data_IF_405608163738
#
_entry.id   IF_405608163738
#
_cell.length_a   1.000
_cell.length_b   1.000
_cell.length_c   1.000
_cell.angle_alpha   90.00
_cell.angle_beta   90.00
_cell.angle_gamma   90.00
#
_symmetry.space_group_name_H-M   'P 1'
#
loop_
_entity.id
_entity.type
_entity.pdbx_description
1 polymer ?
#
# COMPACT_ATOMS: atom_id res chain seq x y z
N UNK A 1 15.58 -8.09 18.53
CA UNK A 1 14.65 -7.25 19.13
C UNK A 1 14.19 -6.18 17.90
N UNK A 2 12.92 -6.17 17.74
CA UNK A 2 12.33 -5.14 17.35
C UNK A 2 10.92 -5.85 16.25
N UNK A 3 10.71 -6.73 16.06
CA UNK A 3 9.71 -6.93 15.02
C UNK A 3 7.95 -6.44 15.54
N UNK A 4 8.24 -6.88 17.06
CA UNK A 4 6.70 -5.83 17.75
C UNK A 4 6.88 -4.31 17.91
N UNK A 5 7.45 -3.87 17.65
CA UNK A 5 7.33 -2.21 17.09
C UNK A 5 7.02 -2.21 16.14
N UNK A 6 7.69 -2.66 14.82
CA UNK A 6 6.94 -2.87 13.27
C UNK A 6 5.69 -3.38 13.40
N UNK A 7 5.41 -4.33 13.77
CA UNK A 7 4.01 -5.03 14.16
C UNK A 7 2.69 -4.13 15.37
N UNK A 8 3.45 -3.41 15.90
CA UNK A 8 2.25 -2.58 16.62
C UNK A 8 2.34 -1.75 16.11
N UNK A 9 3.07 -0.70 14.88
CA UNK A 9 2.57 0.23 14.13
C UNK A 9 1.29 0.14 13.00
N UNK A 10 1.81 -1.28 12.30
CA UNK A 10 1.01 -1.88 11.75
C UNK A 10 -0.70 -2.20 12.52
N UNK A 11 -0.64 -2.67 13.59
CA UNK A 11 -1.77 -3.11 14.45
C UNK A 11 -2.40 -1.69 14.68
N UNK A 12 -1.72 -0.55 14.93
CA UNK A 12 -2.64 0.75 14.62
C UNK A 12 -2.86 1.56 13.88
N UNK A 13 -2.30 0.93 12.63
CA UNK A 13 -2.92 1.68 11.72
C UNK A 13 -4.36 0.85 11.25
N UNK A 14 -4.65 -0.15 11.30
CA UNK A 14 -5.58 -1.65 11.24
C UNK A 14 -6.86 -0.39 12.33
N UNK A 15 -6.32 -0.19 13.30
CA UNK A 15 -7.53 0.05 14.59
C UNK A 15 -7.62 1.32 14.39
N UNK A 16 -7.09 2.43 14.02
CA UNK A 16 -7.57 3.83 14.20
C UNK A 16 -7.28 4.20 12.80
N UNK A 17 -7.81 4.70 11.83
CA UNK A 17 -8.02 5.63 10.66
C UNK A 17 -6.92 6.67 10.28
N UNK A 18 -7.04 7.77 11.53
CA UNK A 18 -6.83 8.86 11.71
C UNK A 18 -5.32 8.99 11.69
N UNK A 19 -4.52 7.63 12.33
CA UNK A 19 -3.42 7.27 12.55
C UNK A 19 -2.46 7.26 11.46
N UNK A 20 -3.06 6.66 10.06
CA UNK A 20 -2.55 6.71 8.76
C UNK A 20 -2.45 8.11 8.13
N UNK A 21 -3.61 8.80 8.64
CA UNK A 21 -3.25 10.68 8.03
C UNK A 21 -2.42 10.90 8.91
N UNK A 22 -2.19 10.80 10.24
CA UNK A 22 -0.65 11.36 10.74
C UNK A 22 0.67 10.54 10.23
N UNK A 23 0.25 9.47 10.02
CA UNK A 23 1.97 8.97 8.90
C UNK A 23 2.00 9.33 8.15
N UNK A 24 0.97 9.86 7.08
CA UNK A 24 1.02 10.05 6.22
C UNK A 24 1.65 11.85 5.72
N UNK A 25 1.00 12.78 6.90
CA UNK A 25 1.28 13.85 6.92
C UNK A 25 3.06 14.05 7.20
N UNK A 26 3.17 13.19 8.10
CA UNK A 26 5.31 12.94 8.33
C UNK A 26 5.47 11.90 8.83
N UNK A 27 5.91 11.17 8.11
CA UNK A 27 6.27 9.75 8.48
C UNK A 27 7.32 9.60 9.40
N UNK A 28 8.09 10.67 9.53
CA UNK A 28 9.40 10.68 10.09
C UNK A 28 8.98 10.99 11.49
N UNK A 29 8.49 11.75 11.96
CA UNK A 29 7.64 12.54 13.16
C UNK A 29 6.89 11.38 13.90
N UNK A 30 6.15 10.58 13.05
CA UNK A 30 4.95 9.70 13.53
C UNK A 30 6.16 8.16 14.01
N UNK A 31 6.90 7.65 13.14
CA UNK A 31 7.68 6.81 13.28
C UNK A 31 8.97 6.90 14.56
N UNK A 32 9.32 8.45 14.47
CA UNK A 32 10.20 8.22 15.87
C UNK A 32 9.41 8.32 16.99
N UNK A 33 8.29 8.01 17.40
CA UNK A 33 7.74 7.48 18.53
C UNK A 33 7.63 6.42 18.72
N UNK A 34 8.25 5.27 18.12
CA UNK A 34 8.25 3.86 18.10
C UNK A 34 9.90 3.62 18.03
N UNK A 35 10.04 2.53 18.95
CA UNK A 35 11.91 2.10 19.34
C UNK A 35 12.11 1.42 17.96
N UNK A 36 12.12 1.97 16.65
CA UNK A 36 12.16 1.43 15.64
C UNK A 36 14.19 1.37 15.17
N UNK A 37 14.73 0.60 14.68
CA UNK A 37 15.79 0.42 14.09
C UNK A 37 15.46 1.25 13.01
N UNK A 38 16.76 2.21 12.30
CA UNK A 38 16.84 2.86 11.16
C UNK A 38 16.13 2.04 10.11
N UNK A 39 16.48 0.83 9.86
CA UNK A 39 16.18 0.09 8.53
C UNK A 39 14.98 -0.21 8.84
N UNK A 40 14.43 -0.78 9.75
CA UNK A 40 12.87 -1.04 9.60
C UNK A 40 12.08 0.25 9.48
N UNK A 41 12.64 1.32 10.10
CA UNK A 41 11.70 3.04 9.91
C UNK A 41 12.03 3.29 8.67
N UNK A 42 13.13 2.88 7.66
CA UNK A 42 13.08 2.83 6.07
C UNK A 42 12.37 1.68 5.22
N UNK A 43 11.89 0.44 6.13
CA UNK A 43 11.00 -0.27 5.37
C UNK A 43 9.34 0.36 5.16
N UNK A 44 9.54 0.58 6.69
CA UNK A 44 7.91 1.32 6.58
C UNK A 44 7.74 2.41 6.05
N UNK A 45 8.82 3.39 6.25
CA UNK A 45 8.72 4.52 5.29
C UNK A 45 7.96 4.02 3.78
N UNK A 46 9.02 3.38 3.81
CA UNK A 46 8.97 3.04 1.99
C UNK A 46 7.81 2.05 1.60
N UNK A 47 6.99 1.15 2.71
CA UNK A 47 6.39 -0.18 2.63
C UNK A 47 6.71 -1.34 1.90
N UNK A 48 7.97 -1.37 2.13
CA UNK A 48 8.56 -2.36 1.51
C UNK A 48 8.48 -3.83 2.52
N UNK A 49 7.00 -4.11 1.86
CA UNK A 49 6.86 -5.49 2.58
C UNK A 49 7.87 -6.91 2.50
N UNK A 50 8.22 -7.02 1.30
CA UNK A 50 9.35 -7.84 1.03
C UNK A 50 10.14 -7.60 1.78
N UNK A 51 10.73 -6.88 2.16
CA UNK A 51 11.70 -6.44 3.32
C UNK A 51 10.91 -6.58 5.12
N UNK A 52 9.87 -6.41 5.11
CA UNK A 52 9.51 -6.59 6.11
C UNK A 52 8.94 -7.81 6.48
N UNK A 53 8.54 -8.78 5.34
CA UNK A 53 8.54 -10.15 5.65
C UNK A 53 9.97 -10.90 5.99
N UNK A 54 11.22 -10.82 5.44
CA UNK A 54 12.05 -11.00 5.02
C UNK A 54 12.77 -11.25 6.91
N UNK A 55 12.39 -9.96 7.61
CA UNK A 55 12.47 -9.36 8.50
C UNK A 55 12.18 -9.84 9.75
N UNK A 56 11.02 -11.08 8.96
CA UNK A 56 9.98 -11.58 10.31
C UNK A 56 8.91 -10.85 10.82
N UNK A 57 8.13 -9.97 9.86
CA UNK A 57 7.07 -9.11 10.59
C UNK A 57 6.20 -10.20 9.75
N UNK A 58 4.72 -10.37 10.63
CA UNK A 58 3.89 -11.20 10.28
C UNK A 58 3.08 -10.87 8.84
N UNK A 59 3.10 -11.83 8.20
CA UNK A 59 2.41 -11.36 6.57
C UNK A 59 0.55 -11.32 6.79
N UNK A 60 0.18 -11.85 7.54
CA UNK A 60 -0.96 -11.12 7.99
C UNK A 60 -0.99 -9.63 8.36
N UNK A 61 -0.60 -8.86 8.99
CA UNK A 61 -0.08 -7.42 9.21
C UNK A 61 0.15 -6.77 8.24
N UNK A 62 1.35 -7.50 7.26
CA UNK A 62 1.45 -6.87 6.13
C UNK A 62 0.06 -6.71 5.00
N UNK A 63 -0.69 -7.26 4.53
CA UNK A 63 -1.42 -8.03 3.86
C UNK A 63 -2.12 -6.93 4.31
N UNK A 64 -2.91 -6.65 5.74
CA UNK A 64 -4.08 -5.87 6.20
C UNK A 64 -3.40 -4.09 6.42
N UNK A 65 -2.71 -3.61 6.40
CA UNK A 65 -1.87 -2.58 6.22
C UNK A 65 -1.84 -1.94 4.49
N UNK A 66 -1.70 -3.05 3.73
CA UNK A 66 -1.63 -2.72 2.60
C UNK A 66 -2.48 -1.72 1.46
N UNK A 67 -4.21 -2.07 1.81
CA UNK A 67 -4.79 -1.44 1.20
C UNK A 67 -5.11 -0.22 2.08
N UNK A 68 -4.76 -0.15 3.39
CA UNK A 68 -5.12 0.99 4.19
C UNK A 68 -3.85 2.37 4.19
N UNK A 69 -2.46 1.66 3.57
CA UNK A 69 -1.80 2.91 3.35
C UNK A 69 -1.91 3.58 1.18
N UNK A 70 -2.23 2.64 0.58
CA UNK A 70 -2.15 2.23 -1.24
C UNK A 70 -3.61 2.93 -1.30
N UNK A 71 -4.55 2.91 -0.44
CA UNK A 71 -5.83 3.14 -0.76
C UNK A 71 -6.59 1.24 -1.32
N UNK A 72 -8.27 1.81 -0.96
CA UNK A 72 -9.26 0.38 -1.49
C UNK A 72 -8.87 0.34 -2.71
N UNK A 73 -8.77 0.99 -3.64
CA UNK A 73 -8.58 0.64 -5.08
C UNK A 73 -7.40 -0.69 -5.40
N UNK A 74 -6.53 -0.93 -4.75
CA UNK A 74 -5.14 -1.41 -4.45
C UNK A 74 -5.37 -3.01 -4.14
N UNK A 75 -5.74 -3.89 -4.65
CA UNK A 75 -6.72 -5.02 -4.33
C UNK A 75 -5.54 -6.30 -3.91
N UNK A 76 -5.75 -7.77 -3.64
CA UNK A 76 -4.55 -8.61 -2.93
C UNK A 76 -3.68 -8.95 -4.21
N UNK A 77 -3.50 -8.64 -5.30
CA UNK A 77 -2.97 -8.73 -6.73
C UNK A 77 -1.61 -7.51 -6.45
N UNK A 78 -1.87 -6.77 -6.48
CA UNK A 78 -0.74 -5.45 -6.06
C UNK A 78 0.26 -6.02 -4.91
N UNK A 79 -0.29 -6.45 -3.91
CA UNK A 79 0.13 -7.35 -3.12
C UNK A 79 1.16 -8.47 -3.46
N UNK A 80 0.55 -9.00 -4.14
CA UNK A 80 1.06 -10.55 -4.62
C UNK A 80 2.08 -9.96 -5.64
N UNK A 81 2.21 -9.13 -6.42
CA UNK A 81 3.08 -8.37 -7.48
C UNK A 81 4.44 -7.75 -6.91
N UNK A 82 4.12 -7.32 -5.27
CA UNK A 82 4.79 -6.73 -4.79
C UNK A 82 6.03 -7.57 -3.82
N UNK A 83 5.65 -8.67 -3.82
CA UNK A 83 6.27 -10.06 -2.65
C UNK A 83 6.94 -10.96 -4.03
N UNK A 84 6.39 -10.77 -5.35
CA UNK A 84 6.85 -11.46 -6.23
C UNK A 84 7.82 -10.58 -7.37
N UNK A 85 8.48 -9.77 -6.99
CA UNK A 85 9.77 -9.26 -7.52
C UNK A 85 8.95 -8.82 -8.64
N UNK A 86 7.68 -7.97 -8.51
CA UNK A 86 6.91 -7.00 -9.92
C UNK A 86 6.49 -7.96 -10.81
N UNK A 87 5.87 -9.92 -10.79
CA UNK A 87 5.18 -10.72 -11.29
C UNK A 87 4.10 -10.79 -10.66
N UNK A 88 3.20 -10.90 -11.52
CA UNK A 88 1.91 -11.87 -10.88
C UNK A 88 2.58 -13.39 -10.86
N UNK A 89 2.03 -14.02 -9.86
CA UNK A 89 2.11 -15.52 -9.52
C UNK A 89 1.69 -15.76 -10.47
N UNK A 90 2.22 -17.17 -11.15
CA UNK A 90 1.41 -17.87 -12.44
C UNK A 90 0.11 -18.69 -11.60
N UNK A 91 -1.12 -18.05 -11.40
CA UNK A 91 -2.46 -18.67 -11.33
C UNK A 91 -3.32 -20.07 -11.66
N UNK A 92 -2.34 -20.33 -12.36
CA UNK A 92 -2.57 -21.56 -13.55
C UNK A 92 -3.92 -21.08 -14.53
N UNK A 93 -3.71 -19.92 -15.14
CA UNK A 93 -5.06 -19.48 -15.46
C UNK A 93 -4.97 -19.47 -16.64
N UNK A 94 -5.05 -20.37 -17.83
CA UNK A 94 -4.86 -21.00 -19.07
C UNK A 94 -6.24 -20.29 -19.78
N UNK A 95 -6.46 -19.83 -21.16
CA UNK A 95 -7.18 -19.37 -21.60
C UNK A 95 -8.09 -17.96 -21.71
N UNK A 96 -9.24 -18.26 -21.67
CA UNK A 96 -10.52 -16.90 -22.18
C UNK A 96 -10.54 -15.96 -20.79
N UNK A 97 -9.77 -16.38 -19.64
CA UNK A 97 -9.80 -16.11 -18.29
C UNK A 97 -8.81 -14.85 -18.27
N UNK A 98 -7.84 -15.44 -18.65
CA UNK A 98 -6.39 -14.16 -18.73
C UNK A 98 -7.42 -12.75 -19.85
N UNK A 99 -7.51 -13.04 -20.40
CA UNK A 99 -8.08 -12.25 -21.22
C UNK A 99 -8.97 -11.27 -21.17
N UNK A 100 -10.16 -11.60 -20.20
CA UNK A 100 -10.83 -11.05 -19.37
C UNK A 100 -10.12 -10.37 -18.23
N UNK A 101 -9.59 -10.86 -17.55
CA UNK A 101 -8.17 -10.13 -16.33
C UNK A 101 -7.69 -9.15 -16.77
N UNK A 102 -6.71 -9.53 -17.89
CA UNK A 102 -5.88 -8.53 -18.58
C UNK A 102 -7.06 -7.03 -18.79
N UNK A 103 -7.55 -7.17 -19.66
CA UNK A 103 -9.12 -6.30 -20.06
C UNK A 103 -9.38 -5.51 -19.01
N UNK A 104 -9.95 -6.20 -17.72
CA UNK A 104 -10.24 -5.67 -16.52
C UNK A 104 -9.28 -4.65 -15.98
N UNK A 105 -7.71 -4.63 -15.67
CA UNK A 105 -6.88 -4.59 -15.44
C UNK A 105 -6.72 -3.40 -15.89
N UNK A 106 -6.68 -3.02 -17.27
CA UNK A 106 -6.19 -1.69 -18.42
C UNK A 106 -7.46 -1.20 -18.46
N UNK A 107 -9.07 -1.66 -18.47
CA UNK A 107 -9.63 -0.67 -18.21
C UNK A 107 -9.91 0.06 -16.84
N UNK A 108 -9.85 -0.71 -15.74
CA UNK A 108 -9.18 0.13 -14.63
C UNK A 108 -8.03 1.02 -14.10
N UNK A 109 -7.02 0.81 -14.89
CA UNK A 109 -5.78 1.73 -14.70
C UNK A 109 -6.76 3.01 -15.96
N UNK A 110 -6.80 2.69 -17.03
CA UNK A 110 -7.64 3.98 -17.93
C UNK A 110 -9.09 4.55 -16.72
N UNK A 111 -10.10 4.17 -16.14
CA UNK A 111 -10.28 4.68 -14.99
C UNK A 111 -9.76 5.84 -14.17
N UNK A 112 -9.05 4.99 -13.91
CA UNK A 112 -8.05 5.79 -12.18
C UNK A 112 -7.54 6.95 -13.20
N UNK A 113 -6.73 6.44 -14.11
CA UNK A 113 -6.08 7.99 -15.21
C UNK A 113 -7.22 9.18 -15.13
N UNK A 114 -7.96 9.02 -15.53
CA UNK A 114 -9.19 9.71 -16.39
C UNK A 114 -9.99 10.22 -15.18
N UNK A 115 -9.85 9.54 -13.89
CA UNK A 115 -10.59 9.74 -12.52
C UNK A 115 -9.36 10.84 -11.96
N UNK A 116 -8.14 10.39 -11.69
CA UNK A 116 -6.57 11.45 -11.46
C UNK A 116 -6.71 13.22 -12.28
N UNK A 117 -7.27 12.79 -13.79
CA UNK A 117 -7.13 13.57 -15.04
C UNK A 117 -8.42 15.26 -14.90
N UNK A 118 -9.44 14.45 -14.80
CA UNK A 118 -11.06 15.42 -14.24
C UNK A 118 -10.90 15.82 -13.04
N UNK A 119 -9.84 15.30 -11.77
CA UNK A 119 -10.22 15.26 -10.08
C UNK A 119 -9.11 17.00 -10.49
N UNK A 120 -8.18 17.49 -11.49
CA UNK A 120 -7.53 18.62 -11.48
C UNK A 120 -8.08 19.45 -11.92
N UNK A 121 -9.21 19.10 -12.51
CA UNK A 121 -10.41 20.32 -13.60
C UNK A 121 -11.67 21.16 -12.56
N UNK A 122 -11.26 21.23 -11.44
CA UNK A 122 -12.20 22.16 -10.60
C UNK A 122 -11.53 23.86 -10.18
N UNK A 123 -12.49 24.44 -10.61
CA UNK A 123 -12.07 26.11 -10.79
C UNK A 123 -11.11 26.73 -9.95
N UNK A 124 -10.11 27.38 -10.64
CA UNK A 124 -9.27 28.15 -9.64
C UNK A 124 -10.10 29.22 -8.97
N UNK A 125 -10.35 29.78 -7.54
CA UNK A 125 -11.27 30.21 -6.75
C UNK A 125 -10.53 32.15 -7.76
N UNK A 126 -10.90 32.58 -8.34
CA UNK A 126 -11.41 33.71 -9.03
C UNK A 126 -11.90 34.47 -7.66
N UNK A 127 -10.72 35.51 -7.78
CA UNK A 127 -11.06 36.19 -5.87
C UNK A 127 -12.15 37.47 -6.46
N UNK A 128 -12.95 37.50 -4.88
CA UNK A 128 -13.46 38.56 -4.41
C UNK A 128 -13.48 38.46 -2.93
#
# INVERSE_FOLDING_TARGET
MSVHAVEKVFWEFGNKPARIDEFRRDPEAYLGRYNLTPEERAMVRNVDLKALAEHGVSTLLTIMVWPLLKGADEMPFDYLVHMNDGKLPDMGMTGFKAIGLKGYIRFRQLRAALRRALGRGGPARAGA
#
